data_IF_554998793380
#
_entry.id   IF_554998793380
#
_cell.length_a   1.000
_cell.length_b   1.000
_cell.length_c   1.000
_cell.angle_alpha   90.00
_cell.angle_beta   90.00
_cell.angle_gamma   90.00
#
_symmetry.space_group_name_H-M   'P 1'
#
loop_
_entity.id
_entity.type
_entity.pdbx_description
1 polymer ?
#
# COMPACT_ATOMS: atom_id res chain seq x y z
N UNK A 1 0.20 -2.82 -16.24
CA UNK A 1 1.28 -1.60 -15.72
C UNK A 1 1.64 -1.24 -16.37
N UNK A 2 1.57 0.13 -16.98
CA UNK A 2 2.25 0.74 -18.12
C UNK A 2 3.13 1.59 -17.33
N UNK A 3 4.10 2.14 -18.36
CA UNK A 3 5.04 2.72 -17.70
C UNK A 3 5.22 4.11 -18.61
N UNK A 4 5.26 5.42 -17.93
CA UNK A 4 5.43 6.80 -18.68
C UNK A 4 6.75 6.80 -18.41
N UNK A 5 7.65 7.27 -19.35
CA UNK A 5 9.17 7.94 -18.97
C UNK A 5 8.80 9.47 -19.12
N UNK A 6 9.88 10.04 -17.93
CA UNK A 6 9.39 11.69 -18.29
C UNK A 6 10.41 12.23 -18.36
N UNK A 7 10.25 13.54 -19.17
CA UNK A 7 11.40 14.40 -19.88
C UNK A 7 12.96 14.45 -18.72
N UNK A 8 12.93 14.56 -17.77
CA UNK A 8 13.75 14.62 -16.48
C UNK A 8 14.57 13.22 -16.73
N UNK A 9 13.76 11.84 -17.24
CA UNK A 9 14.63 10.72 -17.35
C UNK A 9 14.37 9.96 -15.85
N UNK A 10 13.01 10.26 -15.31
CA UNK A 10 12.34 9.54 -14.25
C UNK A 10 11.41 8.44 -15.17
N UNK A 11 10.84 7.54 -13.97
CA UNK A 11 9.91 6.93 -14.50
C UNK A 11 8.24 6.82 -13.70
N UNK A 12 7.25 7.62 -14.38
CA UNK A 12 6.14 7.07 -13.76
C UNK A 12 5.45 5.82 -13.92
N UNK A 13 5.41 4.75 -12.92
CA UNK A 13 4.57 3.63 -12.61
C UNK A 13 2.74 3.97 -13.20
N UNK A 14 2.46 3.60 -14.07
CA UNK A 14 0.96 3.27 -13.87
C UNK A 14 -0.04 1.82 -13.42
N UNK A 15 -1.18 2.18 -12.74
CA UNK A 15 -1.32 0.88 -11.95
C UNK A 15 -2.42 0.93 -11.62
N UNK A 16 -3.15 0.14 -12.78
CA UNK A 16 -4.69 0.50 -12.84
C UNK A 16 -5.75 0.09 -14.16
N UNK A 17 -6.92 0.42 -14.45
CA UNK A 17 -7.64 0.58 -13.39
C UNK A 17 -8.14 -0.87 -12.29
N UNK A 18 -8.28 -0.90 -11.48
CA UNK A 18 -8.14 -1.93 -9.82
C UNK A 18 -8.96 -1.56 -8.88
N UNK A 19 -10.00 -2.45 -8.37
CA UNK A 19 -10.78 -2.69 -7.66
C UNK A 19 -9.91 -2.28 -6.10
N UNK A 20 -10.80 -1.69 -4.88
CA UNK A 20 -9.98 -1.06 -3.89
C UNK A 20 -10.55 -2.32 -3.52
N UNK A 21 -11.61 -3.28 -3.22
CA UNK A 21 -12.11 -4.53 -2.47
C UNK A 21 -11.47 -5.66 -3.37
N UNK A 22 -11.47 -7.06 -3.01
CA UNK A 22 -11.73 -8.27 -3.75
C UNK A 22 -12.21 -9.12 -2.73
N UNK A 23 -13.01 -10.23 -3.65
CA UNK A 23 -13.09 -11.44 -2.54
C UNK A 23 -12.04 -12.39 -3.12
N UNK A 24 -11.20 -12.94 -2.33
CA UNK A 24 -10.12 -14.19 -2.27
C UNK A 24 -10.91 -15.82 -2.20
N UNK A 25 -10.76 -16.79 -3.24
CA UNK A 25 -11.07 -17.45 -2.81
C UNK A 25 -10.60 -18.45 -1.15
N UNK A 26 -11.08 -18.92 -0.64
CA UNK A 26 -11.08 -19.60 0.07
C UNK A 26 -11.31 -19.00 2.07
N UNK A 27 -11.34 -17.45 1.27
CA UNK A 27 -11.82 -16.54 2.29
C UNK A 27 -13.63 -16.38 3.07
N UNK A 28 -14.05 -17.46 2.77
CA UNK A 28 -15.69 -17.35 2.96
C UNK A 28 -16.53 -15.77 2.91
N UNK A 29 -15.98 -15.68 1.43
CA UNK A 29 -17.27 -14.77 0.50
C UNK A 29 -16.84 -13.22 1.44
N UNK A 30 -15.48 -13.20 2.39
CA UNK A 30 -15.07 -11.55 3.31
C UNK A 30 -14.42 -11.04 1.87
N UNK A 31 -15.04 -9.81 2.26
CA UNK A 31 -14.52 -8.84 1.01
C UNK A 31 -13.21 -7.86 1.44
N UNK A 32 -11.97 -8.13 1.25
CA UNK A 32 -10.92 -7.58 1.37
C UNK A 32 -10.37 -5.75 1.10
N UNK A 33 -9.53 -5.32 1.64
CA UNK A 33 -9.45 -4.16 1.18
C UNK A 33 -8.19 -4.22 0.49
N UNK A 34 -7.63 -3.98 -1.06
CA UNK A 34 -6.97 -5.41 -1.70
C UNK A 34 -5.89 -3.52 -2.34
N UNK A 35 -5.95 -3.09 -2.40
CA UNK A 35 -5.40 -1.58 -2.77
C UNK A 35 -4.95 -0.27 -2.17
N UNK A 36 -4.05 0.15 -2.33
CA UNK A 36 -3.41 1.49 -1.76
C UNK A 36 -4.04 2.55 -2.12
N UNK A 37 -4.89 3.91 -1.20
CA UNK A 37 -5.21 5.11 -1.93
C UNK A 37 -4.69 6.35 -1.16
N UNK A 38 -4.10 5.51 -0.04
CA UNK A 38 -3.13 6.72 0.92
C UNK A 38 -2.06 6.55 0.22
N UNK A 39 -0.87 7.71 -0.24
CA UNK A 39 0.10 7.37 -0.68
C UNK A 39 1.25 6.56 0.12
N UNK A 40 1.89 5.75 -0.37
CA UNK A 40 2.74 4.58 0.08
C UNK A 40 4.05 5.06 0.83
N UNK A 41 4.44 6.48 0.00
CA UNK A 41 5.80 6.85 0.95
C UNK A 41 6.19 8.28 0.81
N UNK A 42 6.33 8.82 1.85
CA UNK A 42 6.71 10.38 2.25
C UNK A 42 7.20 11.00 1.13
N UNK A 43 7.78 10.65 0.19
CA UNK A 43 8.80 11.74 -0.92
C UNK A 43 8.44 11.38 -2.83
N UNK A 44 8.10 10.39 -2.97
CA UNK A 44 7.32 9.73 -3.93
C UNK A 44 6.02 10.50 -4.62
N UNK A 45 5.89 11.11 -5.55
CA UNK A 45 4.38 11.70 -6.13
C UNK A 45 3.40 10.43 -6.31
N UNK A 46 2.88 10.39 -5.41
CA UNK A 46 1.79 9.09 -5.77
C UNK A 46 0.44 9.58 -6.02
N UNK A 47 -0.56 9.54 -6.54
CA UNK A 47 -1.48 9.86 -6.73
C UNK A 47 -2.51 8.56 -7.25
N UNK A 48 -4.06 8.29 -6.46
CA UNK A 48 -5.05 7.64 -7.39
C UNK A 48 -6.13 8.58 -7.51
N UNK A 49 -6.74 8.10 -8.65
CA UNK A 49 -7.83 8.94 -9.36
C UNK A 49 -8.80 7.74 -8.92
N UNK A 50 -10.31 7.84 -9.57
CA UNK A 50 -11.14 7.05 -10.22
C UNK A 50 -10.79 6.48 -11.69
N UNK A 51 -11.79 5.21 -11.85
CA UNK A 51 -11.72 4.77 -12.89
C UNK A 51 -11.89 5.95 -14.12
N UNK A 52 -12.99 6.51 -13.86
CA UNK A 52 -13.24 7.78 -14.70
C UNK A 52 -12.14 9.01 -14.86
N UNK A 53 -10.89 8.72 -14.40
CA UNK A 53 -9.72 10.03 -14.05
C UNK A 53 -10.22 11.18 -13.12
N UNK A 54 -11.74 11.13 -12.71
CA UNK A 54 -11.91 11.65 -11.34
C UNK A 54 -11.01 11.98 -10.15
N UNK A 55 -10.57 12.74 -9.31
CA UNK A 55 -10.07 12.71 -8.29
C UNK A 55 -10.79 12.09 -7.09
N UNK A 56 -9.99 11.00 -6.07
CA UNK A 56 -10.96 10.66 -5.09
C UNK A 56 -11.00 11.95 -4.21
N UNK A 57 -11.70 11.93 -3.44
CA UNK A 57 -12.58 12.83 -2.65
C UNK A 57 -11.49 13.16 -1.51
N UNK A 58 -10.75 14.12 -0.99
CA UNK A 58 -10.36 14.31 0.14
C UNK A 58 -10.16 13.72 1.40
N UNK A 59 -11.76 14.24 1.99
CA UNK A 59 -12.34 13.29 2.98
C UNK A 59 -12.12 12.01 2.71
N UNK A 60 -12.68 11.61 1.69
CA UNK A 60 -12.32 9.89 1.83
C UNK A 60 -11.09 9.58 1.76
N UNK A 61 -9.78 10.24 1.46
CA UNK A 61 -8.30 9.41 1.51
C UNK A 61 -8.09 10.01 2.91
N UNK A 62 -8.63 10.98 3.62
CA UNK A 62 -8.17 11.08 5.25
C UNK A 62 -9.27 10.35 6.07
N UNK A 63 -10.28 9.73 5.98
CA UNK A 63 -11.12 8.88 6.77
C UNK A 63 -10.09 7.36 6.27
N UNK A 64 -9.69 7.32 5.09
CA UNK A 64 -8.78 5.74 5.55
C UNK A 64 -7.75 5.97 6.19
N UNK A 65 -6.72 7.26 5.78
CA UNK A 65 -5.98 7.26 6.63
C UNK A 65 -5.87 7.61 8.32
N UNK A 66 -6.89 8.01 8.65
CA UNK A 66 -7.65 8.19 9.89
C UNK A 66 -7.26 6.36 10.75
N UNK A 67 -8.14 5.79 9.82
CA UNK A 67 -8.70 3.99 10.15
C UNK A 67 -7.61 3.58 10.13
N UNK A 68 -6.34 3.78 9.26
CA UNK A 68 -5.70 3.01 8.96
C UNK A 68 -4.31 3.08 10.12
N UNK A 69 -4.25 4.18 10.81
CA UNK A 69 -3.66 4.58 11.99
C UNK A 69 -4.16 4.27 13.39
N UNK A 70 -5.71 4.40 13.69
CA UNK A 70 -6.70 3.95 14.54
C UNK A 70 -6.66 2.42 15.03
N UNK A 71 -6.39 1.18 14.05
CA UNK A 71 -6.46 -0.10 13.96
C UNK A 71 -4.92 -0.35 13.80
N UNK A 72 -4.04 0.62 13.70
CA UNK A 72 -2.64 -0.22 13.29
C UNK A 72 -1.87 -0.52 14.80
N UNK A 73 -1.18 -1.78 14.53
CA UNK A 73 -0.79 -2.31 15.52
C UNK A 73 0.94 -2.05 15.58
N UNK A 74 1.64 -1.81 16.47
CA UNK A 74 2.60 -1.27 16.45
C UNK A 74 3.79 -2.37 17.09
N UNK A 75 4.69 -3.09 16.87
CA UNK A 75 5.62 -3.57 17.91
C UNK A 75 7.20 -3.29 17.75
N UNK A 76 7.86 -3.76 18.96
CA UNK A 76 9.67 -3.18 19.05
C UNK A 76 10.17 -4.50 17.83
N UNK A 77 11.13 -5.15 17.15
CA UNK A 77 11.39 -6.21 16.57
C UNK A 77 12.64 -6.36 17.41
N UNK A 78 13.00 -7.77 17.65
CA UNK A 78 13.65 -8.49 18.86
C UNK A 78 14.66 -9.04 17.30
N UNK A 79 16.02 -9.38 17.60
CA UNK A 79 16.93 -10.34 17.14
C UNK A 79 16.32 -11.44 17.12
N UNK A 80 16.06 -12.23 16.00
CA UNK A 80 15.19 -13.45 15.83
C UNK A 80 13.82 -13.53 15.41
N UNK A 81 13.10 -12.68 15.89
CA UNK A 81 11.71 -12.09 15.65
C UNK A 81 11.38 -12.68 14.03
N UNK A 82 10.29 -13.49 13.79
CA UNK A 82 9.79 -13.77 12.69
C UNK A 82 8.17 -12.84 13.03
N UNK A 83 7.62 -12.33 11.62
CA UNK A 83 6.22 -12.17 12.02
C UNK A 83 5.83 -12.63 10.28
N UNK A 84 4.64 -13.65 10.73
CA UNK A 84 3.46 -14.11 9.34
C UNK A 84 2.81 -13.22 9.39
N UNK A 85 2.89 -12.81 8.45
CA UNK A 85 1.35 -12.35 7.64
C UNK A 85 0.69 -12.51 6.87
N UNK A 86 -1.04 -12.77 6.84
CA UNK A 86 -1.78 -13.16 5.46
C UNK A 86 -2.12 -11.85 5.00
N UNK A 87 -1.18 -11.11 3.58
CA UNK A 87 -1.58 -10.44 2.82
C UNK A 87 -2.02 -10.07 2.10
N UNK A 88 -3.49 -10.90 1.89
CA UNK A 88 -4.31 -10.28 1.73
C UNK A 88 -5.89 -10.03 2.69
N UNK A 89 -5.14 -10.00 3.56
CA UNK A 89 -5.99 -9.58 4.47
C UNK A 89 -5.66 -8.19 5.76
N UNK A 90 -4.79 -8.26 5.44
CA UNK A 90 -4.03 -7.47 6.40
C UNK A 90 -3.37 -6.26 5.66
N UNK A 91 -3.00 -5.02 5.93
CA UNK A 91 -2.14 -3.42 5.29
C UNK A 91 -0.85 -4.09 6.41
N UNK A 92 0.47 -3.65 5.74
CA UNK A 92 1.66 -3.54 6.47
C UNK A 92 2.25 -2.86 5.78
N UNK A 93 2.74 -1.76 6.78
CA UNK A 93 3.39 -1.10 6.68
C UNK A 93 5.13 -0.69 7.40
N UNK A 94 5.84 0.49 6.76
CA UNK A 94 6.98 0.83 8.19
C UNK A 94 6.73 2.11 8.42
N UNK A 95 6.82 2.34 9.72
CA UNK A 95 7.49 3.56 10.22
C UNK A 95 8.56 4.15 9.83
N UNK A 96 9.23 5.69 9.68
CA UNK A 96 10.05 5.87 9.59
C UNK A 96 11.50 5.48 10.22
N UNK A 97 12.98 5.32 10.07
CA UNK A 97 13.84 4.53 10.68
C UNK A 97 15.07 5.05 10.69
N UNK A 98 16.15 5.63 11.17
CA UNK A 98 17.18 6.04 11.78
C UNK A 98 18.14 5.11 10.34
N UNK A 99 18.99 5.99 9.32
CA UNK A 99 19.93 4.21 8.99
C UNK A 99 20.65 4.60 10.63
N UNK A 100 22.15 3.32 9.95
CA UNK A 100 21.83 2.05 9.14
C UNK A 100 20.80 1.58 8.81
N UNK A 101 20.66 1.69 7.55
CA UNK A 101 19.04 -0.24 7.68
C UNK A 101 19.25 -0.96 6.16
N UNK A 102 19.23 -2.06 6.25
CA UNK A 102 19.34 -3.04 4.94
C UNK A 102 18.14 -3.61 5.00
N UNK A 103 17.31 -4.30 3.94
CA UNK A 103 16.38 -4.76 4.19
C UNK A 103 16.24 -5.67 2.78
N UNK A 104 16.38 -6.86 2.98
CA UNK A 104 16.55 -7.54 1.63
C UNK A 104 14.80 -8.01 1.30
N UNK A 105 14.43 -7.98 0.22
CA UNK A 105 13.19 -8.83 -0.41
C UNK A 105 13.61 -9.54 -1.16
N UNK A 106 12.44 -10.97 -0.99
CA UNK A 106 12.01 -11.67 -1.72
C UNK A 106 11.23 -11.69 -2.19
N UNK A 107 10.53 -12.12 -3.24
CA UNK A 107 9.30 -12.49 -3.94
C UNK A 107 8.96 -14.29 -4.40
N UNK A 108 8.14 -14.42 -4.23
CA UNK A 108 8.40 -16.34 -4.40
C UNK A 108 7.05 -16.01 -5.10
N UNK A 109 6.47 -17.20 -5.95
CA UNK A 109 5.14 -17.54 -6.86
C UNK A 109 4.65 -18.61 -5.97
#
# INVERSE_FOLDING_TARGET
>A
MDLEWLPDGSVKTILGPRTLTRVFPGRRGRRMWFNTVVGMHGKEESSATAADGSEIPANFVQRVGEIIEEESLQFRWRRGDILILDNLATLHARRPSLPPRRILVATCK
#
